data_IF_631850238648
#
_entry.id   IF_631850238648
#
_cell.length_a   1.000
_cell.length_b   1.000
_cell.length_c   1.000
_cell.angle_alpha   90.00
_cell.angle_beta   90.00
_cell.angle_gamma   90.00
#
_symmetry.space_group_name_H-M   'P 1'
#
loop_
_entity.id
_entity.type
_entity.pdbx_description
1 polymer ?
#
# COMPACT_ATOMS: atom_id res chain seq x y z
N UNK A 1 3.07 20.94 -22.76
CA UNK A 1 2.76 21.25 -21.75
C UNK A 1 4.10 22.03 -21.19
N UNK A 2 3.84 22.25 -20.07
CA UNK A 2 5.40 23.12 -19.48
C UNK A 2 5.31 22.18 -18.23
N UNK A 3 7.05 22.62 -17.56
CA UNK A 3 7.50 21.62 -16.33
C UNK A 3 8.54 22.85 -16.21
N UNK A 4 8.58 22.38 -14.38
CA UNK A 4 9.54 23.60 -13.86
C UNK A 4 10.41 22.46 -13.25
N UNK A 5 11.97 22.41 -13.23
CA UNK A 5 12.88 21.56 -11.99
C UNK A 5 12.72 22.69 -10.82
N UNK A 6 12.65 21.93 -9.72
CA UNK A 6 12.90 22.47 -8.31
C UNK A 6 13.72 21.63 -7.77
N UNK A 7 15.29 22.26 -7.27
CA UNK A 7 16.65 21.94 -7.18
C UNK A 7 16.93 22.41 -6.28
N UNK A 8 16.36 23.45 -5.29
CA UNK A 8 16.75 24.14 -4.09
C UNK A 8 15.91 24.17 -3.13
N UNK A 9 16.00 24.27 -2.12
CA UNK A 9 14.88 24.59 -0.92
C UNK A 9 14.42 26.23 -1.07
N UNK A 10 14.88 26.88 -1.76
CA UNK A 10 14.66 28.15 -2.04
C UNK A 10 13.97 28.88 -3.24
N UNK A 11 14.03 27.50 -3.88
CA UNK A 11 12.88 27.28 -5.61
C UNK A 11 11.67 26.08 -4.41
N UNK A 12 11.87 25.57 -3.56
CA UNK A 12 10.75 25.14 -3.36
C UNK A 12 10.06 25.83 -2.63
N UNK A 13 10.11 26.94 -1.82
CA UNK A 13 9.90 27.54 -0.89
C UNK A 13 8.92 28.50 -1.75
N UNK A 14 9.37 29.53 -2.91
CA UNK A 14 8.96 29.75 -4.11
C UNK A 14 7.76 29.64 -5.13
N UNK A 15 8.18 28.63 -5.20
CA UNK A 15 7.03 27.58 -5.65
C UNK A 15 5.96 27.21 -4.89
N UNK A 16 6.08 26.90 -3.48
CA UNK A 16 4.80 26.42 -2.61
C UNK A 16 4.14 28.28 -2.32
N UNK A 17 4.78 29.40 -2.46
CA UNK A 17 4.50 30.15 -1.77
C UNK A 17 3.44 30.91 -3.18
N UNK A 18 4.03 30.76 -4.73
CA UNK A 18 3.47 31.14 -5.72
C UNK A 18 2.01 30.10 -5.69
N UNK A 19 1.72 29.29 -4.92
CA UNK A 19 0.62 28.12 -5.34
C UNK A 19 0.12 28.51 -4.07
N UNK A 20 -0.11 29.40 -2.78
CA UNK A 20 -0.57 29.37 -1.77
C UNK A 20 -2.15 29.77 -1.86
N UNK A 21 -3.11 28.93 -1.30
CA UNK A 21 -4.76 29.70 -1.70
C UNK A 21 -4.76 28.17 -2.51
N UNK A 22 -4.15 27.55 -3.27
CA UNK A 22 -5.00 26.62 -4.16
C UNK A 22 -5.89 25.03 -3.40
N UNK A 23 -6.85 25.08 -3.98
CA UNK A 23 -8.09 23.78 -3.48
C UNK A 23 -7.35 22.21 -3.75
N UNK A 24 -6.63 22.22 -4.63
CA UNK A 24 -5.95 20.73 -4.33
C UNK A 24 -4.52 21.02 -5.33
N UNK A 25 -3.77 20.05 -4.88
CA UNK A 25 -2.63 19.37 -5.92
C UNK A 25 -2.55 17.81 -5.81
N UNK A 26 -1.91 17.87 -6.94
CA UNK A 26 -1.82 16.62 -8.05
C UNK A 26 -0.55 16.29 -7.90
N UNK A 27 -0.27 15.20 -7.43
CA UNK A 27 0.99 14.32 -6.75
C UNK A 27 0.88 12.99 -7.05
N UNK A 28 2.47 13.18 -7.83
CA UNK A 28 3.01 11.58 -8.47
C UNK A 28 4.25 11.68 -7.63
N UNK A 29 4.95 10.14 -7.65
CA UNK A 29 6.17 10.48 -7.50
C UNK A 29 7.16 9.17 -8.17
N UNK A 30 8.22 9.25 -8.64
CA UNK A 30 9.10 8.48 -9.52
C UNK A 30 10.50 8.02 -7.84
N UNK A 31 10.43 6.61 -8.01
CA UNK A 31 11.33 6.45 -6.92
C UNK A 31 11.95 5.09 -7.93
N UNK A 32 13.29 4.09 -6.80
CA UNK A 32 13.58 3.37 -7.66
C UNK A 32 13.75 2.21 -5.93
N UNK A 33 13.79 1.16 -6.15
CA UNK A 33 13.61 0.15 -5.54
C UNK A 33 14.17 -1.35 -6.06
N UNK A 34 15.66 -1.26 -6.37
CA UNK A 34 16.50 -2.67 -7.52
C UNK A 34 17.02 -3.39 -5.96
N UNK A 35 17.53 -2.66 -5.24
CA UNK A 35 18.57 -3.46 -3.69
C UNK A 35 18.82 -3.11 -2.86
N UNK A 36 17.50 -2.27 -2.49
CA UNK A 36 17.37 -1.69 -1.26
C UNK A 36 15.74 -2.08 -0.76
N UNK A 37 15.93 -2.17 0.76
CA UNK A 37 14.39 -2.07 1.48
C UNK A 37 13.84 -1.21 0.99
N UNK A 38 13.99 0.08 1.13
CA UNK A 38 13.26 1.30 1.49
C UNK A 38 13.11 1.60 0.09
N UNK A 39 12.24 2.57 -0.39
CA UNK A 39 12.09 3.24 -1.99
C UNK A 39 13.22 4.38 -1.79
N UNK A 40 13.96 4.05 -2.96
CA UNK A 40 14.58 5.89 -2.80
C UNK A 40 13.85 6.77 -4.19
N UNK A 41 13.30 7.74 -3.18
CA UNK A 41 12.57 9.01 -3.92
C UNK A 41 13.46 9.59 -5.20
N UNK A 42 13.29 9.47 -6.16
CA UNK A 42 13.99 10.22 -6.89
C UNK A 42 13.13 11.53 -7.57
N UNK A 43 12.08 11.84 -8.11
CA UNK A 43 11.19 12.82 -8.22
C UNK A 43 10.15 12.94 -7.52
N UNK A 44 9.44 14.07 -7.41
CA UNK A 44 8.51 14.51 -6.94
C UNK A 44 7.29 15.34 -7.89
N UNK A 45 6.53 14.91 -8.43
CA UNK A 45 5.74 15.60 -9.95
C UNK A 45 4.73 16.25 -8.83
N UNK A 46 4.45 17.60 -8.80
CA UNK A 46 3.20 18.28 -8.42
C UNK A 46 2.62 19.20 -9.59
N UNK A 47 1.39 19.12 -9.88
CA UNK A 47 0.36 20.58 -10.31
C UNK A 47 -0.43 20.85 -9.63
N UNK A 48 -0.58 22.26 -9.44
CA UNK A 48 -1.93 22.73 -8.65
C UNK A 48 -3.04 23.56 -9.32
N UNK A 49 -3.94 23.37 -8.61
CA UNK A 49 -5.00 23.77 -9.30
C UNK A 49 -5.00 24.80 -9.20
N UNK A 50 -5.66 25.70 -10.42
CA UNK A 50 -5.56 27.45 -10.89
C UNK A 50 -6.09 27.61 -11.91
N UNK A 51 -6.02 29.17 -12.52
CA UNK A 51 -6.81 29.56 -13.82
C UNK A 51 -5.57 29.53 -15.28
N UNK A 52 -4.68 29.50 -14.60
CA UNK A 52 -3.18 28.90 -15.77
C UNK A 52 -3.35 27.86 -15.88
N UNK A 53 -3.48 27.04 -16.88
CA UNK A 53 -3.32 25.41 -16.91
C UNK A 53 -2.07 24.89 -16.79
N UNK A 54 -2.30 23.82 -15.82
CA UNK A 54 -1.25 24.07 -14.80
C UNK A 54 0.17 23.29 -15.06
N UNK A 55 1.16 23.89 -14.97
CA UNK A 55 2.35 23.91 -15.41
C UNK A 55 2.95 22.66 -14.25
N UNK A 56 3.77 21.80 -14.63
CA UNK A 56 4.27 20.74 -13.56
C UNK A 56 5.37 21.01 -12.80
N UNK A 57 5.76 20.88 -11.62
CA UNK A 57 6.99 21.33 -11.22
C UNK A 57 7.32 19.49 -10.88
N UNK A 58 8.30 19.47 -10.89
CA UNK A 58 9.47 18.74 -11.12
C UNK A 58 10.46 18.80 -9.91
N UNK A 59 10.22 18.26 -8.50
CA UNK A 59 11.29 18.52 -7.61
C UNK A 59 12.34 17.27 -7.78
N UNK A 60 13.54 17.64 -7.51
CA UNK A 60 14.57 16.98 -7.11
C UNK A 60 14.46 17.05 -5.87
N UNK A 61 14.22 15.33 -4.97
CA UNK A 61 14.92 15.16 -3.99
C UNK A 61 15.87 15.41 -3.41
N UNK A 62 16.74 14.73 -4.41
CA UNK A 62 18.36 14.60 -4.01
C UNK A 62 19.02 15.97 -3.98
N UNK A 63 18.95 17.15 -4.58
CA UNK A 63 18.81 18.55 -3.63
C UNK A 63 18.31 18.86 -2.98
N UNK A 64 17.72 18.59 -2.35
CA UNK A 64 16.71 19.47 -0.91
C UNK A 64 17.66 18.87 0.11
N UNK A 65 17.88 19.88 1.40
CA UNK A 65 18.24 20.26 2.72
C UNK A 65 17.18 19.70 3.39
N UNK A 66 16.29 20.58 3.11
CA UNK A 66 15.21 20.86 3.66
C UNK A 66 13.52 20.32 3.11
N UNK A 67 13.07 18.98 3.29
CA UNK A 67 12.33 18.77 2.63
C UNK A 67 10.32 19.26 3.71
N UNK A 68 10.64 19.98 4.28
CA UNK A 68 9.52 20.04 5.73
C UNK A 68 8.67 21.12 5.13
N UNK A 69 9.08 22.22 4.15
CA UNK A 69 7.64 22.78 3.26
C UNK A 69 6.84 21.38 2.84
N UNK A 70 7.44 20.60 2.07
CA UNK A 70 6.40 19.31 0.69
C UNK A 70 5.89 18.64 2.41
N UNK A 71 6.26 18.56 3.36
CA UNK A 71 5.74 17.59 4.11
C UNK A 71 4.64 18.48 4.83
N UNK A 72 4.80 19.28 4.93
CA UNK A 72 3.58 20.33 5.35
C UNK A 72 2.24 20.38 4.74
N UNK A 73 2.90 20.70 3.52
CA UNK A 73 1.92 20.87 1.90
C UNK A 73 0.94 19.48 2.11
N UNK A 74 1.89 18.51 2.06
CA UNK A 74 1.31 17.22 2.16
C UNK A 74 0.50 16.99 3.29
N UNK A 75 0.05 17.40 4.75
CA UNK A 75 -0.75 17.06 5.92
C UNK A 75 -1.56 18.91 5.91
N UNK A 76 -1.56 19.60 4.47
CA UNK A 76 -2.29 20.81 4.94
C UNK A 76 -3.50 20.21 4.83
N UNK A 77 -4.37 20.25 5.49
CA UNK A 77 -5.81 19.86 5.22
C UNK A 77 -6.90 20.94 4.39
N UNK A 78 -6.43 22.02 3.91
CA UNK A 78 -6.97 23.31 2.93
C UNK A 78 -6.66 22.70 1.36
N UNK A 79 -5.79 22.07 1.32
CA UNK A 79 -5.25 21.44 -0.17
C UNK A 79 -5.33 20.40 0.09
N UNK A 80 -6.42 19.72 -0.90
CA UNK A 80 -6.82 18.32 -1.52
C UNK A 80 -5.61 17.54 -1.98
N UNK A 81 -4.47 16.06 -1.56
CA UNK A 81 -3.85 15.73 -2.25
C UNK A 81 -4.48 15.05 -3.23
N UNK A 82 -4.20 14.95 -4.39
CA UNK A 82 -4.62 14.14 -5.32
C UNK A 82 -3.87 13.26 -6.07
N UNK A 83 -3.74 11.91 -5.90
CA UNK A 83 -2.91 11.00 -6.40
C UNK A 83 -3.57 9.88 -7.35
N UNK A 84 -3.15 8.82 -7.75
CA UNK A 84 -3.51 7.87 -8.76
C UNK A 84 -3.11 6.70 -8.03
N UNK A 85 -4.09 5.82 -7.76
CA UNK A 85 -3.85 4.53 -6.87
C UNK A 85 -2.03 4.49 -6.20
N UNK A 86 -2.41 5.50 -5.25
CA UNK A 86 -1.03 5.69 -4.61
C UNK A 86 -0.37 4.64 -3.24
N UNK A 87 -0.54 3.55 -3.54
CA UNK A 87 -0.06 2.42 -2.39
C UNK A 87 1.45 2.21 -2.10
N UNK A 88 2.22 3.13 -3.72
CA UNK A 88 3.39 2.87 -3.47
C UNK A 88 3.97 3.88 -3.09
N UNK A 89 3.12 5.54 -3.73
CA UNK A 89 3.49 6.93 -3.28
C UNK A 89 3.56 6.93 -1.82
N UNK A 90 2.07 6.67 -1.13
CA UNK A 90 2.24 6.31 0.18
C UNK A 90 3.61 5.94 0.86
N UNK A 91 3.97 4.79 0.56
CA UNK A 91 5.04 4.22 1.40
C UNK A 91 5.92 5.02 0.97
N UNK A 92 6.41 5.40 -0.40
CA UNK A 92 7.60 6.68 -0.87
C UNK A 92 7.76 7.69 0.41
N UNK A 93 6.12 8.45 0.48
CA UNK A 93 6.51 9.74 1.00
C UNK A 93 6.34 9.53 2.58
N UNK A 94 5.36 7.81 3.08
CA UNK A 94 5.97 7.90 4.58
C UNK A 94 7.37 7.96 4.86
N UNK A 95 8.44 7.17 3.85
CA UNK A 95 9.28 6.77 4.21
C UNK A 95 10.73 8.58 4.58
N UNK A 96 10.14 9.19 3.30
CA UNK A 96 11.17 10.18 2.98
C UNK A 96 11.01 11.46 3.33
N UNK A 97 9.45 11.64 3.67
CA UNK A 97 9.17 13.14 4.47
C UNK A 97 8.74 12.60 5.97
N UNK A 98 8.20 11.44 6.16
CA UNK A 98 7.48 11.23 7.78
C UNK A 98 6.11 11.42 7.67
N UNK A 99 5.20 11.10 6.75
CA UNK A 99 4.30 12.03 6.73
C UNK A 99 3.28 11.41 5.46
N UNK A 100 1.90 11.75 6.02
CA UNK A 100 1.02 11.02 4.94
C UNK A 100 0.19 11.96 4.43
N UNK A 101 -0.26 11.93 2.92
CA UNK A 101 -1.22 13.22 2.66
C UNK A 101 -2.63 13.27 3.08
N UNK A 102 -2.98 14.51 3.63
CA UNK A 102 -4.27 14.40 4.25
C UNK A 102 -5.03 15.89 4.13
N UNK A 103 -5.75 16.25 3.48
CA UNK A 103 -6.88 14.89 2.91
C UNK A 103 -6.32 14.11 1.70
N UNK A 104 -6.78 13.16 1.40
CA UNK A 104 -5.63 12.25 -0.01
C UNK A 104 -7.38 12.33 -1.01
N UNK A 105 -7.06 12.14 -1.92
CA UNK A 105 -8.32 11.85 -3.12
C UNK A 105 -7.81 10.81 -4.03
N UNK A 106 -7.66 9.56 -4.41
CA UNK A 106 -7.49 8.43 -5.05
C UNK A 106 -8.24 8.61 -5.96
N UNK A 107 -7.95 9.29 -7.07
CA UNK A 107 -8.90 9.10 -8.91
C UNK A 107 -8.85 8.03 -9.28
N UNK A 108 -8.46 6.27 -8.51
CA UNK A 108 -8.72 5.38 -8.83
C UNK A 108 -9.82 4.59 -8.22
N UNK A 109 -10.02 4.83 -7.23
CA UNK A 109 -11.08 4.74 -6.31
C UNK A 109 -12.16 5.66 -6.72
N UNK A 110 -11.71 6.86 -6.78
CA UNK A 110 -13.02 8.03 -7.23
C UNK A 110 -13.46 7.57 -8.53
N UNK A 111 -12.86 7.10 -9.69
CA UNK A 111 -13.68 6.48 -11.11
C UNK A 111 -13.98 5.30 -10.97
N UNK A 112 -13.77 4.47 -10.03
CA UNK A 112 -14.76 2.97 -9.78
C UNK A 112 -16.68 3.73 -8.76
N UNK A 113 -16.13 4.46 -7.89
CA UNK A 113 -17.05 4.97 -7.28
C UNK A 113 -17.93 6.11 -8.14
N UNK A 114 -17.80 6.72 -9.28
CA UNK A 114 -18.06 7.63 -10.16
C UNK A 114 -19.10 6.29 -11.52
N UNK A 115 -19.20 5.19 -10.95
CA UNK A 115 -19.49 3.88 -12.16
C UNK A 115 -18.54 3.77 -13.44
N UNK A 116 -17.46 4.06 -13.07
CA UNK A 116 -15.72 3.41 -14.33
C UNK A 116 -16.11 2.37 -13.70
N UNK A 117 -14.61 1.29 -14.54
CA UNK A 117 -14.52 -0.08 -14.51
C UNK A 117 -13.63 0.39 -13.20
N UNK A 118 -13.62 -0.68 -12.04
CA UNK A 118 -12.39 -0.94 -10.95
C UNK A 118 -11.45 -1.34 -11.62
N UNK A 119 -10.16 -0.47 -11.06
CA UNK A 119 -8.30 -0.45 -11.13
C UNK A 119 -8.35 -0.05 -12.24
N UNK A 120 -8.64 1.13 -13.19
CA UNK A 120 -7.80 1.13 -14.29
C UNK A 120 -6.85 2.07 -13.78
N UNK A 121 -5.83 1.54 -15.10
CA UNK A 121 -4.21 2.12 -14.94
C UNK A 121 -4.77 4.05 -14.90
N UNK A 122 -3.57 4.67 -15.01
CA UNK A 122 -3.71 6.12 -15.34
C UNK A 122 -4.23 6.41 -16.38
N UNK A 123 -3.39 6.06 -17.65
CA UNK A 123 -3.75 5.99 -18.28
C UNK A 123 -4.82 5.64 -19.42
N UNK A 124 -5.44 4.35 -19.25
CA UNK A 124 -6.66 3.96 -19.39
C UNK A 124 -7.51 5.08 -19.01
N UNK A 125 -7.20 5.57 -17.44
CA UNK A 125 -8.53 6.68 -17.21
C UNK A 125 -8.32 7.98 -18.24
N UNK A 126 -7.08 8.32 -18.27
CA UNK A 126 -7.02 9.55 -18.90
C UNK A 126 -7.38 9.51 -20.17
N UNK A 127 -7.08 8.41 -21.23
CA UNK A 127 -7.95 8.10 -22.11
C UNK A 127 -9.51 8.15 -21.83
N UNK A 128 -9.90 7.71 -20.99
CA UNK A 128 -11.75 7.24 -20.74
C UNK A 128 -12.49 8.99 -20.30
N UNK A 129 -11.65 9.69 -19.93
CA UNK A 129 -11.70 11.13 -19.31
C UNK A 129 -11.45 11.95 -20.33
N UNK A 130 -10.46 12.18 -20.69
CA UNK A 130 -9.79 13.10 -21.99
C UNK A 130 -9.77 13.28 -22.96
N UNK A 131 -10.04 11.81 -23.37
CA UNK A 131 -9.94 11.64 -25.17
C UNK A 131 -7.99 11.85 -25.15
N UNK A 132 -7.15 11.52 -24.40
CA UNK A 132 -5.77 11.20 -24.76
C UNK A 132 -5.32 9.88 -24.59
N UNK A 133 -4.06 9.72 -25.70
CA UNK A 133 -3.69 8.13 -25.72
C UNK A 133 -2.06 8.75 -25.24
N UNK A 134 -1.76 8.88 -23.88
CA UNK A 134 -0.58 9.02 -23.26
C UNK A 134 0.59 7.76 -23.96
N UNK A 135 1.41 8.30 -24.31
CA UNK A 135 2.68 7.22 -24.54
C UNK A 135 3.05 6.54 -23.80
N UNK A 136 3.74 5.34 -24.06
CA UNK A 136 4.36 4.03 -23.54
C UNK A 136 6.06 4.83 -23.08
N UNK A 137 6.00 5.44 -21.88
CA UNK A 137 7.27 5.85 -21.79
C UNK A 137 7.98 5.84 -20.15
N UNK A 138 9.15 5.75 -20.03
CA UNK A 138 9.86 6.08 -18.72
C UNK A 138 9.78 5.06 -17.47
N UNK A 139 8.72 4.06 -17.54
CA UNK A 139 8.18 3.53 -16.22
C UNK A 139 9.44 2.68 -15.87
N UNK A 140 10.38 2.74 -16.45
CA UNK A 140 11.27 1.81 -15.83
C UNK A 140 12.98 2.52 -16.36
N UNK A 141 12.83 4.13 -16.35
CA UNK A 141 14.35 4.50 -16.34
C UNK A 141 14.97 4.79 -15.34
N UNK A 142 16.01 5.37 -15.31
CA UNK A 142 17.06 5.03 -14.58
C UNK A 142 16.37 6.54 -13.19
N UNK A 143 15.31 6.71 -12.69
CA UNK A 143 15.52 7.46 -12.15
C UNK A 143 16.12 8.68 -11.21
N UNK A 144 17.07 7.62 -10.84
CA UNK A 144 17.97 8.18 -9.89
C UNK A 144 19.23 9.33 -10.78
N UNK A 145 19.17 8.72 -12.54
CA UNK A 145 20.31 9.62 -13.07
C UNK A 145 20.23 10.85 -13.10
N UNK A 146 21.00 11.97 -13.17
CA UNK A 146 21.64 13.36 -13.15
C UNK A 146 22.44 13.82 -14.20
N UNK A 147 21.89 14.79 -14.82
CA UNK A 147 20.74 15.02 -14.66
C UNK A 147 19.90 14.03 -15.89
N UNK A 148 18.28 14.77 -15.12
CA UNK A 148 17.17 13.65 -15.46
C UNK A 148 17.25 14.45 -16.93
N UNK A 149 17.06 12.94 -18.13
CA UNK A 149 16.33 13.35 -19.34
C UNK A 149 15.68 14.38 -19.74
N UNK A 150 15.00 14.49 -21.27
CA UNK A 150 13.62 15.70 -21.53
C UNK A 150 12.96 14.58 -21.78
N UNK A 151 13.21 13.61 -21.90
CA UNK A 151 11.79 12.80 -22.39
C UNK A 151 11.32 12.22 -20.59
N UNK A 152 11.98 12.17 -19.64
CA UNK A 152 11.73 11.95 -18.41
C UNK A 152 10.95 12.95 -17.80
N UNK A 153 11.36 14.21 -17.73
CA UNK A 153 10.96 15.30 -17.86
C UNK A 153 9.69 15.66 -17.89
N UNK A 154 9.67 15.35 -19.42
CA UNK A 154 7.86 15.20 -19.92
C UNK A 154 7.06 13.93 -19.98
N UNK A 155 8.02 13.00 -19.26
CA UNK A 155 6.56 11.80 -18.94
C UNK A 155 6.29 12.48 -17.47
N UNK A 156 7.27 12.35 -16.24
CA UNK A 156 6.64 12.65 -14.90
C UNK A 156 5.63 13.96 -15.27
N UNK A 157 5.75 14.97 -16.06
CA UNK A 157 4.96 15.98 -15.92
C UNK A 157 3.44 15.79 -16.53
N UNK A 158 3.51 15.00 -17.21
CA UNK A 158 2.18 14.02 -17.99
C UNK A 158 1.39 13.27 -16.98
N UNK A 159 2.45 13.33 -15.93
CA UNK A 159 1.36 12.06 -14.75
C UNK A 159 0.59 13.51 -13.85
N UNK A 160 1.15 14.33 -13.74
CA UNK A 160 0.18 15.12 -13.25
C UNK A 160 -0.94 16.43 -13.68
N UNK A 161 0.17 16.85 -14.91
CA UNK A 161 -1.16 17.83 -16.07
C UNK A 161 -2.14 17.27 -16.06
N UNK A 162 -2.62 15.62 -16.48
CA UNK A 162 -3.40 15.29 -16.84
C UNK A 162 -4.70 14.48 -15.63
N UNK A 163 -3.44 14.05 -14.87
CA UNK A 163 -4.37 13.96 -13.02
C UNK A 163 -5.40 15.63 -12.72
N UNK A 164 -4.97 16.44 -12.77
CA UNK A 164 -5.50 17.45 -13.20
C UNK A 164 -7.10 17.56 -13.42
N UNK A 165 -6.99 17.25 -14.94
CA UNK A 165 -8.36 16.90 -15.93
C UNK A 165 -9.02 16.07 -15.23
N UNK A 166 -8.86 14.67 -14.89
CA UNK A 166 -9.04 13.75 -14.32
C UNK A 166 -9.94 14.26 -12.89
N UNK A 167 -9.29 14.97 -12.09
CA UNK A 167 -9.58 15.53 -10.83
C UNK A 167 -11.10 16.14 -11.28
N UNK A 168 -10.64 17.15 -11.78
CA UNK A 168 -11.67 18.36 -12.19
C UNK A 168 -12.93 17.76 -13.03
N UNK A 169 -12.38 16.63 -13.58
CA UNK A 169 -14.13 15.42 -14.45
C UNK A 169 -14.57 14.46 -12.88
N UNK A 170 -13.59 13.95 -11.89
CA UNK A 170 -14.55 13.27 -11.16
C UNK A 170 -14.77 13.75 -9.82
N UNK A 171 -14.67 14.62 -9.66
CA UNK A 171 -14.45 15.35 -7.95
C UNK A 171 -16.30 15.38 -8.12
N UNK A 172 -16.69 16.72 -9.32
CA UNK A 172 -18.14 16.87 -9.19
C UNK A 172 -19.26 15.72 -9.63
N UNK A 173 -18.20 14.34 -10.19
CA UNK A 173 -19.41 13.41 -10.65
C UNK A 173 -19.84 12.40 -9.73
N UNK A 174 -18.45 12.54 -8.63
CA UNK A 174 -18.67 12.35 -7.12
C UNK A 174 -19.50 12.69 -6.37
N UNK A 175 -19.53 14.36 -6.28
CA UNK A 175 -20.40 15.09 -5.28
C UNK A 175 -21.86 14.80 -5.68
N UNK A 176 -21.87 14.78 -7.05
CA UNK A 176 -23.34 14.66 -7.42
C UNK A 176 -24.25 13.62 -7.01
N UNK A 177 -23.21 12.53 -6.84
CA UNK A 177 -23.62 11.08 -6.65
C UNK A 177 -23.52 10.67 -4.83
N UNK A 178 -23.32 12.06 -4.20
CA UNK A 178 -23.19 11.85 -2.71
C UNK A 178 -22.18 10.55 -1.92
N UNK A 179 -21.05 10.47 -3.49
CA UNK A 179 -19.96 10.06 -2.55
C UNK A 179 -18.38 10.33 -2.70
N UNK A 180 -18.60 12.14 -2.85
CA UNK A 180 -17.19 12.68 -2.36
C UNK A 180 -16.75 12.28 -1.01
N UNK A 181 -17.35 11.80 0.04
CA UNK A 181 -17.08 11.66 1.16
C UNK A 181 -16.52 10.22 1.39
N UNK A 182 -17.15 9.02 0.78
CA UNK A 182 -16.64 7.60 0.27
C UNK A 182 -14.94 7.67 -0.25
N UNK A 183 -15.14 8.44 -1.21
CA UNK A 183 -14.01 8.77 -1.56
C UNK A 183 -12.32 9.52 -0.53
N UNK A 184 -13.30 10.31 -0.04
CA UNK A 184 -12.20 10.84 1.37
C UNK A 184 -11.94 9.98 1.93
N UNK A 185 -12.97 8.94 2.81
CA UNK A 185 -12.60 7.75 3.89
C UNK A 185 -12.27 6.99 3.54
N UNK A 186 -12.20 6.50 1.90
CA UNK A 186 -11.44 5.61 1.55
C UNK A 186 -9.42 6.18 1.40
N UNK A 187 -9.31 7.47 1.11
CA UNK A 187 -7.82 8.32 1.38
C UNK A 187 -7.71 7.88 2.56
N UNK A 188 -8.37 8.45 4.00
CA UNK A 188 -8.49 8.23 5.13
C UNK A 188 -7.50 6.42 5.65
N UNK A 189 -8.55 5.67 5.05
CA UNK A 189 -8.40 4.42 5.39
C UNK A 189 -6.71 3.66 4.42
N UNK A 190 -6.67 4.43 3.60
CA UNK A 190 -5.32 4.07 3.00
C UNK A 190 -4.42 4.75 3.54
N UNK A 191 -4.07 5.61 4.44
CA UNK A 191 -3.24 5.92 4.75
C UNK A 191 -3.08 6.16 6.24
N UNK A 192 -4.20 5.58 7.03
CA UNK A 192 -4.15 4.94 8.05
C UNK A 192 -3.38 3.34 8.08
N UNK A 193 -3.97 2.57 7.07
CA UNK A 193 -3.18 1.75 6.83
C UNK A 193 -1.54 1.60 6.43
N UNK A 194 -1.10 2.40 5.40
CA UNK A 194 0.46 2.94 5.51
C UNK A 194 0.73 3.17 6.90
N UNK A 195 0.12 3.48 7.90
CA UNK A 195 0.69 4.03 9.13
C UNK A 195 0.94 2.94 10.22
N UNK A 196 -0.36 2.45 10.26
CA UNK A 196 -0.50 0.81 11.13
C UNK A 196 0.26 -0.20 10.40
N UNK A 197 1.29 -0.06 9.43
CA UNK A 197 1.72 -1.18 8.72
C UNK A 197 2.77 -1.91 9.48
N UNK A 198 2.64 -2.33 10.82
CA UNK A 198 3.34 -3.40 11.29
C UNK A 198 2.59 -5.30 10.93
N UNK A 199 2.44 -5.44 9.77
CA UNK A 199 2.23 -6.35 9.69
C UNK A 199 2.79 -7.47 9.52
N UNK A 200 2.27 -8.55 11.03
CA UNK A 200 3.18 -9.75 10.89
C UNK A 200 3.10 -10.62 10.12
N UNK A 201 4.72 -10.25 9.32
CA UNK A 201 4.82 -10.96 7.79
C UNK A 201 5.10 -12.42 7.71
N UNK A 202 4.45 -13.24 8.67
CA UNK A 202 4.64 -14.77 8.75
C UNK A 202 3.40 -14.96 8.77
N UNK A 203 2.19 -14.04 8.62
CA UNK A 203 1.15 -14.47 8.10
C UNK A 203 0.89 -14.83 6.59
N UNK A 204 1.82 -14.46 5.44
CA UNK A 204 2.14 -14.44 4.89
C UNK A 204 2.87 -15.44 3.76
N UNK A 205 3.51 -16.13 4.64
CA UNK A 205 4.37 -17.18 4.26
C UNK A 205 3.36 -18.40 3.86
N UNK A 206 4.20 -19.10 2.75
CA UNK A 206 3.12 -20.25 2.02
C UNK A 206 3.16 -21.61 3.27
N UNK A 207 1.80 -22.43 3.14
CA UNK A 207 2.02 -23.08 4.27
C UNK A 207 2.11 -22.83 6.11
N UNK A 208 2.26 -21.41 5.94
CA UNK A 208 2.92 -21.62 8.08
C UNK A 208 1.36 -21.90 8.50
N UNK A 209 0.21 -22.12 7.97
CA UNK A 209 -0.78 -22.57 8.50
C UNK A 209 -0.96 -23.93 8.79
N UNK A 210 0.49 -24.69 8.36
CA UNK A 210 0.47 -26.46 8.71
C UNK A 210 1.33 -26.26 9.79
N UNK A 211 1.76 -25.35 10.63
CA UNK A 211 3.06 -25.33 11.25
C UNK A 211 1.80 -25.17 13.14
N UNK A 212 2.69 -25.59 14.11
CA UNK A 212 1.57 -25.81 15.14
C UNK A 212 2.27 -24.38 15.68
N UNK A 213 1.77 -23.98 16.96
CA UNK A 213 1.54 -22.65 17.68
C UNK A 213 3.36 -22.80 18.39
N UNK A 214 3.80 -23.67 18.18
CA UNK A 214 5.63 -23.66 19.03
C UNK A 214 6.17 -23.10 17.75
N UNK A 215 5.90 -23.68 16.31
CA UNK A 215 6.47 -23.29 15.38
C UNK A 215 6.32 -22.63 14.81
N UNK A 216 4.99 -21.59 14.84
CA UNK A 216 4.18 -20.70 13.91
C UNK A 216 5.01 -19.02 15.45
N UNK A 217 5.32 -19.78 16.34
CA UNK A 217 5.96 -18.58 17.26
C UNK A 217 7.70 -18.40 17.12
N UNK A 218 8.34 -19.89 16.59
CA UNK A 218 9.38 -19.37 15.85
C UNK A 218 9.83 -18.35 14.73
N UNK A 219 8.49 -19.10 13.74
CA UNK A 219 8.15 -18.55 12.50
C UNK A 219 7.99 -17.00 12.62
N UNK A 220 7.15 -16.37 13.58
CA UNK A 220 7.01 -15.03 13.75
C UNK A 220 8.12 -14.59 14.18
N UNK A 221 8.87 -14.94 15.24
CA UNK A 221 10.62 -14.31 15.79
C UNK A 221 11.17 -14.32 14.80
N UNK A 222 11.51 -14.99 13.87
CA UNK A 222 12.15 -14.81 12.50
C UNK A 222 12.06 -14.54 11.02
N UNK A 223 10.53 -13.79 10.70
CA UNK A 223 10.55 -13.23 10.21
C UNK A 223 10.42 -11.47 10.46
N UNK A 224 10.36 -11.48 12.15
CA UNK A 224 10.51 -10.27 12.94
C UNK A 224 11.82 -9.31 12.91
N UNK A 225 12.93 -10.42 13.05
CA UNK A 225 14.05 -10.48 12.90
C UNK A 225 14.85 -10.15 11.41
N UNK A 226 14.62 -10.98 10.36
CA UNK A 226 14.49 -10.67 8.74
C UNK A 226 14.26 -9.12 8.82
N UNK A 227 12.88 -9.16 9.29
CA UNK A 227 12.81 -7.66 8.82
C UNK A 227 13.48 -6.37 9.25
N UNK A 228 13.76 -6.89 10.79
CA UNK A 228 14.74 -5.58 11.17
C UNK A 228 16.23 -5.73 10.85
N UNK A 229 16.48 -6.54 9.82
CA UNK A 229 17.96 -6.83 9.55
C UNK A 229 17.63 -6.34 8.14
N UNK A 230 16.58 -6.13 7.53
CA UNK A 230 16.78 -5.95 6.77
C UNK A 230 16.87 -4.42 6.00
N UNK A 231 15.60 -3.55 7.11
CA UNK A 231 15.04 -2.35 7.09
C UNK A 231 16.83 -1.43 7.63
N UNK A 232 17.88 -2.56 8.73
CA UNK A 232 18.85 -1.60 9.29
C UNK A 232 19.95 -1.62 7.97
N UNK A 233 20.17 -2.68 7.48
CA UNK A 233 20.91 -2.93 6.53
C UNK A 233 20.21 -2.26 4.95
N UNK A 234 19.20 -1.69 4.73
CA UNK A 234 18.28 -1.44 3.32
C UNK A 234 18.56 -2.05 2.19
N UNK A 235 18.44 -3.35 2.76
CA UNK A 235 18.37 -4.76 1.86
C UNK A 235 17.16 -5.16 1.56
N UNK A 236 16.93 -6.01 0.52
CA UNK A 236 15.55 -6.71 0.23
C UNK A 236 15.37 -7.93 0.98
N UNK A 237 14.27 -8.12 1.63
CA UNK A 237 14.24 -9.56 2.79
C UNK A 237 14.66 -10.51 2.61
N UNK A 238 14.33 -11.20 1.26
CA UNK A 238 14.90 -12.04 0.76
C UNK A 238 16.21 -12.32 0.25
N UNK A 239 17.22 -11.01 0.57
CA UNK A 239 18.44 -11.13 0.47
C UNK A 239 19.06 -10.94 1.87
N UNK A 240 18.38 -11.40 2.83
CA UNK A 240 18.68 -11.43 4.29
C UNK A 240 18.53 -13.32 4.43
N UNK A 241 17.84 -13.61 4.52
CA UNK A 241 17.21 -14.88 4.11
C UNK A 241 15.48 -15.01 3.57
N UNK A 242 15.44 -15.76 2.53
CA UNK A 242 14.03 -16.73 1.80
C UNK A 242 13.24 -16.75 3.13
N UNK A 243 11.83 -17.31 2.52
CA UNK A 243 10.59 -17.53 3.01
C UNK A 243 10.83 -19.19 2.92
N UNK A 244 11.21 -19.74 2.35
CA UNK A 244 11.66 -20.98 2.64
C UNK A 244 12.42 -21.40 3.88
N UNK A 245 13.94 -20.85 4.20
CA UNK A 245 14.64 -20.55 5.09
C UNK A 245 13.92 -20.56 6.54
N UNK A 246 13.05 -19.38 6.19
CA UNK A 246 11.59 -19.06 7.30
C UNK A 246 11.03 -20.28 7.80
N UNK A 247 10.79 -21.02 6.85
CA UNK A 247 9.73 -22.22 7.50
C UNK A 247 10.61 -23.12 8.19
N UNK A 248 12.54 -23.53 7.17
CA UNK A 248 12.86 -24.65 7.93
C UNK A 248 13.58 -24.11 9.69
N UNK A 249 13.80 -22.79 9.29
CA UNK A 249 13.71 -22.47 10.76
C UNK A 249 13.07 -22.64 11.69
N UNK A 250 11.89 -22.49 11.16
CA UNK A 250 10.76 -22.40 12.40
C UNK A 250 10.21 -24.09 12.57
N UNK A 251 10.44 -25.12 11.69
CA UNK A 251 10.36 -26.37 11.79
C UNK A 251 11.67 -27.32 12.09
N UNK A 252 12.55 -26.62 12.89
CA UNK A 252 14.32 -27.39 13.04
C UNK A 252 14.32 -26.96 14.28
N UNK A 253 14.95 -27.53 15.43
CA UNK A 253 15.15 -27.28 16.72
C UNK A 253 17.10 -27.09 16.83
N UNK A 254 17.39 -26.42 15.62
CA UNK A 254 18.60 -25.72 15.33
C UNK A 254 19.47 -25.46 17.15
N UNK A 255 19.87 -26.28 17.01
CA UNK A 255 21.13 -25.73 18.98
C UNK A 255 22.84 -24.93 18.50
N UNK A 256 22.99 -24.69 17.21
CA UNK A 256 24.19 -25.00 16.92
C UNK A 256 24.93 -24.59 15.48
N UNK A 257 25.78 -23.87 15.32
CA UNK A 257 25.63 -23.73 13.89
C UNK A 257 26.01 -24.79 13.02
N UNK A 258 26.50 -25.87 13.37
CA UNK A 258 26.68 -27.24 12.19
C UNK A 258 25.17 -27.66 12.30
N UNK A 259 24.50 -27.83 13.35
CA UNK A 259 22.92 -28.14 12.96
C UNK A 259 22.22 -27.10 12.32
N UNK A 260 22.58 -25.68 12.39
CA UNK A 260 21.97 -24.26 11.51
C UNK A 260 22.09 -24.99 10.28
N UNK A 261 22.97 -25.38 10.12
CA UNK A 261 23.99 -25.61 8.17
C UNK A 261 23.03 -26.69 7.89
N UNK A 262 23.02 -27.96 8.68
CA UNK A 262 22.39 -28.96 7.87
C UNK A 262 20.76 -29.06 7.94
N UNK A 263 20.17 -28.01 8.64
CA UNK A 263 19.43 -27.70 8.62
C UNK A 263 18.45 -26.62 7.59
N UNK A 264 19.06 -26.23 6.80
CA UNK A 264 18.61 -24.64 6.29
C UNK A 264 19.85 -24.50 4.84
N UNK A 265 18.99 -24.39 3.69
CA UNK A 265 19.69 -24.63 2.31
C UNK A 265 20.29 -22.60 2.32
N UNK A 266 21.50 -22.14 3.22
CA UNK A 266 21.45 -21.10 3.58
C UNK A 266 23.39 -20.96 2.42
N UNK A 267 23.33 -20.20 2.02
CA UNK A 267 24.83 -19.56 1.55
C UNK A 267 26.22 -19.68 2.37
N UNK A 268 27.00 -19.88 2.79
CA UNK A 268 27.44 -20.14 3.65
C UNK A 268 28.66 -18.87 4.17
N UNK A 269 28.40 -17.94 3.20
CA UNK A 269 28.69 -16.48 3.85
C UNK A 269 27.29 -16.15 4.63
N UNK A 270 26.13 -16.02 4.17
CA UNK A 270 24.73 -15.38 5.01
C UNK A 270 24.76 -16.86 6.41
N UNK A 271 25.18 -17.96 6.42
CA UNK A 271 25.32 -18.35 7.63
C UNK A 271 26.31 -17.62 8.68
N UNK A 272 27.35 -17.15 8.22
CA UNK A 272 28.60 -16.75 8.96
C UNK A 272 28.08 -15.44 9.18
N UNK A 273 27.60 -15.06 8.47
CA UNK A 273 26.77 -13.57 9.46
C UNK A 273 25.75 -13.49 10.37
N UNK A 274 24.90 -14.51 9.77
CA UNK A 274 23.43 -14.00 10.27
C UNK A 274 23.61 -15.53 11.46
N UNK A 275 24.05 -16.53 11.53
CA UNK A 275 24.14 -17.72 11.95
C UNK A 275 23.65 -17.60 13.86
N UNK A 276 24.64 -16.90 14.00
CA UNK A 276 24.64 -16.19 15.59
C UNK A 276 22.85 -16.31 16.25
N UNK A 277 22.99 -14.67 15.34
CA UNK A 277 21.57 -13.85 15.80
C UNK A 277 20.41 -15.21 15.41
N UNK A 278 20.38 -15.89 14.46
CA UNK A 278 19.30 -16.77 14.50
C UNK A 278 19.15 -18.16 15.29
N UNK A 279 20.40 -18.45 15.68
CA UNK A 279 20.43 -19.39 16.74
C UNK A 279 19.62 -18.69 18.53
N UNK A 280 20.43 -17.43 18.34
CA UNK A 280 19.92 -16.50 19.62
C UNK A 280 18.20 -16.25 19.59
N UNK A 281 18.37 -16.08 18.24
CA UNK A 281 16.20 -15.92 18.04
C UNK A 281 15.66 -17.20 18.23
N UNK A 282 16.23 -18.74 18.40
CA UNK A 282 15.91 -19.82 18.85
C UNK A 282 15.61 -20.09 19.82
N UNK A 283 16.96 -19.58 21.04
CA UNK A 283 17.42 -19.97 22.11
C UNK A 283 15.90 -19.11 22.86
N UNK A 284 15.37 -17.59 22.45
CA UNK A 284 14.71 -17.08 22.72
C UNK A 284 13.15 -17.51 22.88
N UNK A 285 12.63 -17.71 21.90
CA UNK A 285 11.44 -18.32 21.39
C UNK A 285 11.44 -19.96 22.23
N UNK A 286 12.25 -20.86 22.62
CA UNK A 286 12.32 -22.12 23.61
C UNK A 286 11.66 -21.57 24.50
N UNK A 287 11.80 -20.20 24.72
CA UNK A 287 11.53 -19.91 26.71
C UNK A 287 10.33 -19.47 26.86
N UNK A 288 9.83 -19.11 25.18
CA UNK A 288 8.09 -18.15 25.21
C UNK A 288 7.42 -19.38 26.33
N UNK A 289 6.58 -19.24 27.16
CA UNK A 289 5.34 -19.48 27.28
C UNK A 289 4.05 -20.07 26.68
N UNK A 290 3.64 -21.55 26.48
CA UNK A 290 2.68 -21.94 25.72
C UNK A 290 1.38 -20.41 25.72
N UNK A 291 1.61 -19.88 26.56
CA UNK A 291 0.11 -18.97 26.97
C UNK A 291 0.42 -17.48 25.74
N UNK A 292 1.54 -17.55 25.30
CA UNK A 292 2.54 -16.26 24.67
C UNK A 292 2.60 -16.32 23.16
N UNK A 293 2.32 -18.22 22.81
CA UNK A 293 2.22 -18.65 21.03
C UNK A 293 1.19 -18.12 20.61
N UNK A 294 1.64 -17.32 19.45
CA UNK A 294 0.55 -17.31 18.30
C UNK A 294 -0.38 -18.18 18.21
N UNK A 295 -2.14 -17.43 17.80
CA UNK A 295 -2.67 -18.50 17.66
C UNK A 295 -2.48 -19.60 16.23
N UNK A 296 -3.11 -20.60 16.03
CA UNK A 296 -3.03 -21.37 15.10
C UNK A 296 -3.61 -20.45 13.86
N UNK A 297 -2.54 -20.23 12.82
CA UNK A 297 -3.36 -19.62 11.43
C UNK A 297 -4.70 -20.58 11.03
N UNK A 298 -5.65 -19.98 10.10
CA UNK A 298 -6.47 -20.96 9.84
C UNK A 298 -6.19 -21.87 8.45
N UNK A 299 -6.93 -22.92 8.36
CA UNK A 299 -6.43 -23.66 7.32
C UNK A 299 -7.42 -22.84 6.08
N UNK A 300 -6.90 -23.08 4.76
CA UNK A 300 -7.73 -23.18 3.52
C UNK A 300 -9.36 -23.30 3.79
N UNK A 301 -9.98 -22.60 3.26
CA UNK A 301 -11.76 -22.70 3.62
C UNK A 301 -11.85 -24.43 3.01
N UNK A 302 -12.89 -24.94 3.77
CA UNK A 302 -13.41 -26.28 3.22
C UNK A 302 -15.11 -25.97 2.43
N UNK A 303 -15.32 -27.41 1.77
CA UNK A 303 -16.05 -27.25 0.49
C UNK A 303 -17.34 -26.30 1.62
N UNK A 304 -17.88 -26.30 2.21
CA UNK A 304 -19.10 -25.86 3.33
C UNK A 304 -18.88 -24.62 3.07
N UNK A 305 -17.88 -23.82 3.81
CA UNK A 305 -16.97 -22.41 4.03
C UNK A 305 -16.95 -21.91 2.29
N UNK A 306 -16.43 -22.67 1.61
CA UNK A 306 -16.84 -22.12 0.06
C UNK A 306 -17.86 -21.78 -0.37
N UNK A 307 -19.08 -22.66 -0.22
CA UNK A 307 -20.56 -22.19 -0.32
C UNK A 307 -20.97 -20.98 0.31
N UNK A 308 -20.62 -20.45 1.23
CA UNK A 308 -20.89 -19.49 2.41
C UNK A 308 -20.23 -18.22 1.69
N UNK A 309 -18.96 -17.95 0.99
CA UNK A 309 -18.19 -17.46 0.15
C UNK A 309 -18.82 -16.75 -0.59
N UNK A 310 -19.42 -18.09 -1.57
CA UNK A 310 -20.11 -17.89 -2.92
C UNK A 310 -21.46 -17.04 -2.90
N UNK A 311 -22.30 -17.38 -1.10
CA UNK A 311 -23.37 -16.46 -1.06
C UNK A 311 -22.85 -15.27 -0.85
N UNK A 312 -21.44 -14.80 0.18
CA UNK A 312 -21.49 -13.45 -0.09
C UNK A 312 -20.99 -12.81 -0.55
N UNK A 313 -20.52 -13.12 -2.17
CA UNK A 313 -20.21 -12.85 -3.23
C UNK A 313 -21.72 -12.35 -3.95
N UNK A 314 -22.32 -12.91 -4.26
CA UNK A 314 -23.65 -12.60 -4.33
C UNK A 314 -24.20 -11.45 -3.97
N UNK A 315 -24.04 -11.61 -2.81
CA UNK A 315 -24.41 -10.73 -1.67
C UNK A 315 -23.99 -9.22 -1.65
N UNK A 316 -22.71 -9.41 -1.81
CA UNK A 316 -22.16 -8.26 -3.04
C UNK A 316 -22.25 -7.84 -4.01
N UNK A 317 -22.12 -8.51 -4.83
CA UNK A 317 -23.12 -8.41 -6.24
C UNK A 317 -24.22 -7.65 -6.13
N UNK A 318 -25.10 -7.76 -5.34
CA UNK A 318 -27.08 -7.37 -4.84
C UNK A 318 -26.53 -5.79 -4.38
N UNK A 319 -25.55 -5.90 -3.44
CA UNK A 319 -25.45 -4.40 -2.86
C UNK A 319 -24.70 -3.53 -3.74
N UNK A 320 -23.65 -4.16 -5.12
CA UNK A 320 -23.08 -3.17 -6.18
C UNK A 320 -23.68 -3.15 -7.12
N UNK A 321 -25.03 -3.67 -7.45
CA UNK A 321 -25.99 -2.97 -8.29
C UNK A 321 -26.86 -2.28 -7.85
N UNK A 322 -27.32 -2.13 -6.16
CA UNK A 322 -27.84 -1.05 -5.67
C UNK A 322 -27.29 0.22 -5.73
N UNK A 323 -25.91 -0.03 -5.19
CA UNK A 323 -24.70 1.22 -5.24
C UNK A 323 -24.19 1.53 -6.44
N UNK A 324 -24.88 1.09 -7.59
CA UNK A 324 -24.22 1.65 -9.12
C UNK A 324 -22.82 1.52 -8.96
N UNK A 325 -21.99 0.45 -8.78
CA UNK A 325 -20.38 0.26 -8.90
C UNK A 325 -20.51 -1.16 -9.14
N UNK A 326 -19.20 -1.18 -9.67
CA UNK A 326 -18.44 -2.64 -9.78
C UNK A 326 -18.09 -3.21 -8.37
N UNK A 327 -18.63 -4.73 -7.90
CA UNK A 327 -18.69 -5.39 -7.09
C UNK A 327 -17.05 -5.16 -5.82
N UNK A 328 -16.17 -4.92 -6.61
CA UNK A 328 -14.54 -4.81 -6.20
C UNK A 328 -14.10 -3.83 -5.43
N UNK A 329 -14.92 -2.66 -5.87
CA UNK A 329 -15.31 -1.72 -5.06
C UNK A 329 -15.76 -1.65 -3.59
N UNK A 330 -16.25 -2.25 -3.53
CA UNK A 330 -17.34 -3.15 -2.24
C UNK A 330 -15.98 -3.47 -0.98
N UNK A 331 -16.18 -4.65 -1.94
CA UNK A 331 -15.01 -5.83 -1.01
C UNK A 331 -14.05 -6.48 -1.78
N UNK A 332 -12.78 -7.33 -1.55
CA UNK A 332 -12.09 -7.67 -2.36
C UNK A 332 -12.67 -9.06 -1.84
N UNK A 333 -12.78 -10.53 -2.83
CA UNK A 333 -12.87 -11.87 -2.49
C UNK A 333 -12.21 -12.24 -1.30
N UNK A 334 -10.88 -11.51 -0.46
CA UNK A 334 -9.72 -11.91 0.24
C UNK A 334 -10.56 -11.09 1.52
N UNK A 335 -11.51 -10.03 1.34
CA UNK A 335 -12.25 -9.32 2.42
C UNK A 335 -14.03 -10.56 2.94
N UNK A 336 -13.96 -11.04 1.44
CA UNK A 336 -15.48 -11.77 2.06
C UNK A 336 -14.78 -13.19 2.64
N UNK A 337 -13.85 -14.00 2.26
CA UNK A 337 -12.94 -15.04 3.31
C UNK A 337 -12.93 -13.83 4.69
N UNK A 338 -12.34 -13.32 5.25
CA UNK A 338 -12.38 -12.41 6.50
C UNK A 338 -13.38 -12.50 7.12
N UNK A 339 -14.38 -11.67 6.59
CA UNK A 339 -16.01 -11.35 7.50
C UNK A 339 -16.42 -13.40 7.27
N UNK A 340 -16.17 -13.77 6.72
CA UNK A 340 -16.44 -15.50 7.10
C UNK A 340 -16.25 -15.82 8.42
N UNK A 341 -14.31 -15.65 8.22
CA UNK A 341 -13.39 -15.84 9.35
C UNK A 341 -14.13 -15.27 10.97
N UNK A 342 -14.09 -13.78 10.83
CA UNK A 342 -14.97 -12.97 12.04
C UNK A 342 -16.32 -13.50 12.41
N UNK A 343 -17.15 -14.01 11.85
CA UNK A 343 -18.59 -14.94 11.78
C UNK A 343 -18.53 -16.05 12.85
N UNK A 344 -17.38 -16.35 12.64
CA UNK A 344 -16.98 -17.65 13.27
C UNK A 344 -15.65 -17.69 14.40
N UNK A 345 -15.62 -16.42 15.13
CA UNK A 345 -14.11 -15.85 16.23
C UNK A 345 -12.51 -16.67 15.56
N UNK A 346 -12.71 -16.30 14.42
CA UNK A 346 -11.45 -16.94 13.37
C UNK A 346 -10.59 -15.46 13.39
N UNK A 347 -11.32 -14.66 13.85
CA UNK A 347 -10.51 -12.80 13.62
C UNK A 347 -10.22 -12.84 14.62
N UNK A 348 -9.56 -11.72 14.95
CA UNK A 348 -9.10 -11.03 16.07
C UNK A 348 -10.14 -9.60 16.08
N UNK A 349 -9.23 -8.94 14.69
CA UNK A 349 -9.58 -7.50 14.40
C UNK A 349 -10.09 -7.67 13.13
N UNK A 350 -10.99 -6.85 12.88
CA UNK A 350 -11.32 -6.49 11.26
C UNK A 350 -10.69 -5.43 10.67
N UNK A 351 -10.70 -5.74 9.46
CA UNK A 351 -9.86 -4.58 8.26
C UNK A 351 -10.11 -3.05 9.36
N UNK A 352 -9.30 -2.26 8.90
CA UNK A 352 -9.80 -0.92 8.96
C UNK A 352 -10.61 -0.32 7.90
N UNK A 353 -9.72 -0.71 6.49
CA UNK A 353 -10.65 -0.23 5.67
C UNK A 353 -12.05 -1.03 5.42
N UNK A 354 -12.76 -1.53 6.55
CA UNK A 354 -14.23 -1.71 6.68
C UNK A 354 -15.00 -0.90 7.55
N UNK A 355 -14.27 0.22 7.90
CA UNK A 355 -15.10 1.35 8.69
C UNK A 355 -15.60 2.50 7.57
N UNK A 356 -16.19 3.61 8.25
CA UNK A 356 -16.65 4.70 7.49
C UNK A 356 -17.92 4.06 6.35
N UNK A 357 -18.40 4.26 5.45
CA UNK A 357 -19.42 4.39 4.75
C UNK A 357 -19.05 2.74 4.45
N UNK A 358 -18.49 1.91 4.45
CA UNK A 358 -18.11 0.60 3.66
C UNK A 358 -18.90 -0.23 5.26
N UNK A 359 -19.11 0.26 6.57
CA UNK A 359 -19.34 -0.92 7.61
C UNK A 359 -20.87 -0.58 7.52
N UNK A 360 -21.45 0.93 7.34
CA UNK A 360 -23.08 0.53 7.19
C UNK A 360 -24.00 -0.03 6.09
N UNK A 361 -23.05 -0.02 4.86
CA UNK A 361 -23.89 -0.39 3.64
C UNK A 361 -23.02 -1.39 2.76
N UNK A 362 -22.45 -1.93 3.48
CA UNK A 362 -21.79 -3.49 3.00
C UNK A 362 -21.46 -3.88 3.99
N UNK A 363 -20.81 -4.03 4.99
CA UNK A 363 -20.69 -5.15 6.24
C UNK A 363 -21.68 -5.48 6.92
N UNK A 364 -21.98 -4.74 7.47
CA UNK A 364 -23.66 -4.45 8.22
C UNK A 364 -24.64 -5.76 7.55
N UNK A 365 -25.03 -5.26 6.47
CA UNK A 365 -25.68 -6.18 5.24
C UNK A 365 -25.16 -7.75 4.88
N UNK A 366 -23.75 -7.87 4.50
CA UNK A 366 -23.00 -8.94 4.69
C UNK A 366 -23.20 -9.97 5.87
N UNK A 367 -22.95 -8.96 7.19
CA UNK A 367 -22.66 -9.68 8.52
C UNK A 367 -24.70 -10.16 9.00
N UNK A 368 -25.74 -9.57 8.67
CA UNK A 368 -26.78 -10.07 8.87
C UNK A 368 -27.14 -11.18 7.64
N UNK A 369 -26.81 -11.41 6.75
CA UNK A 369 -26.72 -12.96 5.89
C UNK A 369 -25.90 -13.54 6.32
N UNK A 370 -24.73 -14.00 7.21
CA UNK A 370 -24.40 -14.54 7.84
C UNK A 370 -25.01 -14.71 8.69
N UNK A 371 -25.57 -13.80 9.58
CA UNK A 371 -26.69 -14.38 10.85
C UNK A 371 -28.05 -14.92 10.45
N UNK A 372 -28.42 -14.47 9.71
CA UNK A 372 -29.83 -14.79 9.19
C UNK A 372 -29.98 -16.47 8.09
N UNK A 373 -28.61 -16.89 8.01
CA UNK A 373 -28.48 -18.42 7.80
C UNK A 373 -27.61 -19.37 8.37
N UNK A 374 -27.45 -19.30 9.42
CA UNK A 374 -27.19 -19.75 10.64
C UNK A 374 -28.58 -21.23 10.97
N UNK A 375 -28.69 -21.81 10.92
CA UNK A 375 -29.53 -23.16 11.39
C UNK A 375 -29.93 -22.81 12.65
#
# INVERSE_FOLDING_TARGET
MSWRLVESDAQLRRMLALHAGSAAVMVDTEFMRRNTFFPRVALVQLCFDGPAQGGAWLIDPLLLTDPAPLANLMRDASVTKVLHAPSEDLEVLQHWLGVLPDPLFDTQRAAALAGRDFGLSYRALVQQICAVDLPKGETRSDWLQRPLSAAQCDYAAQDVTWLLQVWRALEPQCAQRDRLDWVLADGRAATAAQNGASAEYYVRIKLAWKLDRRQLGVLRAVCRWREQVARQRDKPRGWIIDDNACLQLAQCDARSLPALQAALDLPPPALRRYGKALLEVLAAQRRVPDSDLPRALPAPLDRGQRDWLKKLKQQVQAIARELEVAPEVLLSGRDCELLLREARGELDEPPTHWSGWRAERVIAPLRRTLAGAAP
#
